data_IF_123591336315
#
_entry.id   IF_123591336315
#
_cell.length_a   1.000
_cell.length_b   1.000
_cell.length_c   1.000
_cell.angle_alpha   90.00
_cell.angle_beta   90.00
_cell.angle_gamma   90.00
#
_symmetry.space_group_name_H-M   'P 1'
#
loop_
_entity.id
_entity.type
_entity.pdbx_description
1 polymer ?
#
# COMPACT_ATOMS: atom_id res chain seq x y z
N UNK A 1 19.70 6.95 4.94
CA UNK A 1 20.31 5.23 5.30
C UNK A 1 19.11 4.56 4.91
N UNK A 2 18.95 3.77 3.50
CA UNK A 2 18.29 3.42 2.55
C UNK A 2 18.20 1.85 2.93
N UNK A 3 17.06 0.95 3.17
CA UNK A 3 17.09 -0.83 3.75
C UNK A 3 17.71 -1.02 2.33
N UNK A 4 18.59 -1.98 2.20
CA UNK A 4 19.26 -2.84 0.91
C UNK A 4 17.35 -3.68 0.81
N UNK A 5 17.66 -3.33 -0.88
CA UNK A 5 16.66 -3.91 -1.45
C UNK A 5 16.57 -5.53 -1.14
N UNK A 6 15.28 -6.36 -1.61
CA UNK A 6 14.96 -7.68 -0.93
C UNK A 6 15.47 -9.02 -1.77
N UNK A 7 16.41 -9.81 -1.34
CA UNK A 7 16.11 -10.43 -2.28
C UNK A 7 15.67 -11.54 -3.06
N UNK A 8 15.72 -11.51 -4.45
CA UNK A 8 15.08 -12.34 -5.02
C UNK A 8 14.43 -13.68 -4.71
N UNK A 9 13.27 -14.00 -4.99
CA UNK A 9 13.01 -15.52 -4.36
C UNK A 9 13.69 -16.06 -5.07
N UNK A 10 14.01 -17.27 -4.52
CA UNK A 10 14.50 -18.82 -5.81
C UNK A 10 13.19 -19.42 -5.79
N UNK A 11 12.89 -19.32 -7.42
CA UNK A 11 11.94 -19.96 -7.41
C UNK A 11 12.01 -21.55 -7.98
N UNK A 12 12.02 -22.52 -7.13
CA UNK A 12 12.80 -23.81 -8.04
C UNK A 12 12.15 -23.96 -9.02
N UNK A 13 12.73 -23.97 -10.33
CA UNK A 13 12.21 -23.90 -11.08
C UNK A 13 11.84 -25.70 -11.84
N UNK A 14 10.50 -26.18 -11.47
CA UNK A 14 10.14 -27.33 -11.64
C UNK A 14 10.68 -28.64 -13.10
N UNK A 15 11.28 -27.24 -13.77
CA UNK A 15 11.70 -27.76 -15.37
C UNK A 15 13.06 -28.29 -15.31
N UNK A 16 13.41 -28.20 -14.26
CA UNK A 16 15.07 -28.74 -13.75
C UNK A 16 14.67 -30.43 -12.82
N UNK A 17 13.94 -30.90 -12.86
CA UNK A 17 13.33 -32.23 -12.20
C UNK A 17 12.90 -33.27 -13.16
N UNK A 18 12.53 -32.52 -14.27
CA UNK A 18 11.95 -33.34 -15.55
C UNK A 18 13.25 -33.61 -16.32
N UNK A 19 14.22 -32.72 -16.31
CA UNK A 19 15.11 -33.37 -17.51
C UNK A 19 16.54 -34.19 -16.61
N UNK A 20 16.03 -34.92 -15.53
CA UNK A 20 17.23 -35.96 -15.03
C UNK A 20 17.04 -37.15 -16.34
N UNK A 21 17.80 -37.39 -17.33
CA UNK A 21 18.32 -38.08 -17.65
C UNK A 21 17.89 -39.85 -17.53
N UNK A 22 17.38 -40.26 -18.86
CA UNK A 22 17.61 -42.03 -18.68
C UNK A 22 18.94 -42.28 -18.06
N UNK A 23 18.78 -42.30 -16.93
CA UNK A 23 20.21 -43.46 -16.56
C UNK A 23 19.43 -45.20 -16.65
N UNK A 24 20.12 -44.80 -17.53
CA UNK A 24 20.32 -46.25 -18.27
C UNK A 24 21.13 -47.23 -17.08
N UNK A 25 20.53 -47.24 -16.55
CA UNK A 25 21.16 -48.53 -15.39
C UNK A 25 20.87 -49.95 -15.96
N UNK A 26 22.03 -50.17 -16.82
CA UNK A 26 22.35 -51.56 -17.39
C UNK A 26 22.16 -52.35 -15.93
N UNK A 27 21.08 -52.31 -15.88
CA UNK A 27 20.89 -54.42 -15.20
C UNK A 27 21.21 -55.22 -16.12
N UNK A 28 23.12 -55.85 -15.30
CA UNK A 28 23.79 -56.39 -15.91
C UNK A 28 23.23 -58.16 -16.12
N UNK A 29 22.46 -58.20 -16.77
CA UNK A 29 21.97 -59.55 -17.12
C UNK A 29 22.45 -59.90 -18.67
N UNK A 30 23.34 -59.63 -18.72
CA UNK A 30 24.14 -60.39 -20.34
C UNK A 30 23.50 -61.82 -19.91
N UNK A 31 22.51 -62.46 -19.96
CA UNK A 31 22.09 -63.78 -19.68
C UNK A 31 22.63 -64.66 -21.10
N UNK A 32 23.49 -65.38 -20.65
CA UNK A 32 24.42 -66.03 -21.86
C UNK A 32 23.35 -67.09 -22.62
N UNK A 33 23.53 -66.93 -23.75
CA UNK A 33 23.04 -67.80 -25.01
C UNK A 33 23.31 -69.77 -24.56
N UNK A 34 24.54 -69.29 -24.42
CA UNK A 34 25.27 -70.80 -24.28
C UNK A 34 24.71 -71.84 -23.33
N UNK A 35 23.80 -70.89 -22.14
CA UNK A 35 23.55 -71.72 -20.69
C UNK A 35 21.74 -72.54 -20.94
N UNK A 36 21.61 -72.40 -22.07
CA UNK A 36 20.13 -72.42 -22.78
C UNK A 36 20.40 -73.93 -23.34
N UNK A 37 21.43 -74.36 -24.45
CA UNK A 37 21.68 -75.25 -24.85
C UNK A 37 22.41 -76.76 -23.89
N UNK A 38 22.78 -76.52 -22.85
CA UNK A 38 23.57 -76.82 -22.28
C UNK A 38 22.93 -78.04 -20.66
N UNK A 39 21.36 -76.43 -20.55
CA UNK A 39 19.96 -77.15 -19.54
C UNK A 39 19.24 -78.40 -20.25
N UNK A 40 18.92 -77.96 -21.71
CA UNK A 40 18.65 -78.48 -22.42
C UNK A 40 19.20 -80.40 -22.66
N UNK A 41 20.27 -80.37 -22.74
CA UNK A 41 21.12 -81.52 -22.97
C UNK A 41 20.89 -82.74 -21.37
N UNK A 42 21.28 -81.80 -20.23
CA UNK A 42 21.21 -82.42 -18.92
C UNK A 42 19.75 -82.96 -18.18
N UNK A 43 18.20 -82.76 -19.17
CA UNK A 43 17.34 -82.48 -18.95
C UNK A 43 16.62 -84.12 -19.62
N UNK A 44 17.38 -84.21 -20.36
CA UNK A 44 17.57 -85.58 -21.10
C UNK A 44 18.08 -86.63 -20.83
N UNK A 45 18.79 -86.73 -19.87
CA UNK A 45 18.94 -88.18 -18.96
C UNK A 45 18.12 -88.37 -17.88
N UNK A 46 17.51 -87.42 -17.28
CA UNK A 46 16.67 -87.75 -16.16
C UNK A 46 15.53 -88.80 -16.36
N UNK A 47 14.98 -90.00 -15.40
CA UNK A 47 13.76 -90.23 -16.31
C UNK A 47 12.26 -89.21 -16.32
N UNK A 48 11.42 -89.18 -16.56
CA UNK A 48 10.46 -88.65 -17.48
C UNK A 48 9.79 -87.97 -15.93
N UNK A 49 9.58 -88.55 -14.58
CA UNK A 49 8.97 -88.63 -13.81
C UNK A 49 9.74 -87.20 -12.77
N UNK A 50 10.80 -87.07 -12.87
CA UNK A 50 11.57 -85.99 -12.18
C UNK A 50 11.94 -84.95 -13.41
N UNK A 51 11.30 -85.37 -14.60
CA UNK A 51 11.44 -84.27 -15.31
C UNK A 51 10.14 -83.16 -15.51
N UNK A 52 9.02 -83.94 -15.18
CA UNK A 52 7.85 -83.37 -15.01
C UNK A 52 7.51 -82.96 -13.80
N UNK A 53 8.49 -83.27 -12.81
CA UNK A 53 8.29 -82.37 -11.66
C UNK A 53 8.77 -81.21 -11.23
N UNK A 54 10.07 -80.85 -12.37
CA UNK A 54 10.66 -79.48 -12.05
C UNK A 54 10.03 -78.93 -13.33
N UNK A 55 9.41 -79.12 -14.82
CA UNK A 55 8.74 -78.76 -15.20
C UNK A 55 7.63 -77.40 -14.52
N UNK A 56 6.49 -78.54 -13.45
CA UNK A 56 5.49 -77.69 -12.62
C UNK A 56 6.32 -76.85 -11.78
N UNK A 57 7.51 -77.31 -10.95
CA UNK A 57 8.04 -76.33 -10.07
C UNK A 57 8.10 -75.08 -10.97
N UNK A 58 9.23 -74.80 -11.53
CA UNK A 58 9.03 -73.44 -12.54
C UNK A 58 7.76 -72.60 -13.17
N UNK A 59 6.93 -74.15 -13.74
CA UNK A 59 6.05 -72.90 -13.86
C UNK A 59 4.88 -72.62 -12.40
N UNK A 60 4.75 -73.11 -11.91
CA UNK A 60 4.62 -72.82 -10.49
C UNK A 60 5.16 -71.09 -10.39
N UNK A 61 6.80 -71.13 -9.84
CA UNK A 61 7.75 -70.47 -9.33
C UNK A 61 7.15 -69.20 -10.70
N UNK A 62 7.08 -69.49 -11.56
CA UNK A 62 7.14 -68.05 -12.80
C UNK A 62 5.54 -67.57 -12.70
N UNK A 63 4.32 -68.19 -12.19
CA UNK A 63 3.10 -67.87 -11.86
C UNK A 63 3.61 -67.08 -10.67
N UNK A 64 4.00 -67.30 -9.45
CA UNK A 64 4.36 -66.60 -8.54
C UNK A 64 4.71 -65.74 -8.59
N UNK A 65 6.43 -65.31 -9.71
CA UNK A 65 6.72 -64.31 -9.67
C UNK A 65 6.14 -63.17 -10.41
N UNK A 66 5.16 -63.80 -11.68
CA UNK A 66 4.30 -63.02 -12.06
C UNK A 66 2.86 -62.22 -11.22
N UNK A 67 2.54 -63.04 -10.49
CA UNK A 67 1.28 -62.52 -9.29
C UNK A 67 2.23 -61.43 -8.47
N UNK A 68 3.24 -61.90 -8.12
CA UNK A 68 3.93 -60.56 -7.01
C UNK A 68 4.56 -59.58 -7.94
N UNK A 69 5.06 -59.96 -9.26
CA UNK A 69 5.22 -58.74 -9.99
C UNK A 69 3.84 -57.91 -10.38
N UNK A 70 3.12 -58.04 -10.54
CA UNK A 70 1.81 -57.58 -10.52
C UNK A 70 1.43 -56.69 -9.66
N UNK A 71 1.38 -57.07 -8.52
CA UNK A 71 0.70 -56.59 -6.79
C UNK A 71 2.09 -55.64 -6.57
N UNK A 72 2.99 -55.68 -7.08
CA UNK A 72 4.10 -54.68 -6.96
C UNK A 72 4.12 -53.85 -7.56
N UNK A 73 3.39 -54.06 -8.86
CA UNK A 73 3.41 -52.80 -10.16
C UNK A 73 1.85 -52.10 -9.67
N UNK A 74 0.97 -52.49 -9.58
CA UNK A 74 -0.29 -52.05 -9.07
C UNK A 74 -0.19 -51.17 -7.64
N UNK A 75 0.43 -51.60 -6.46
CA UNK A 75 0.14 -50.74 -5.10
C UNK A 75 1.81 -49.46 -5.64
N UNK A 76 2.56 -49.91 -6.31
CA UNK A 76 3.37 -49.07 -6.83
C UNK A 76 2.74 -47.43 -7.45
N UNK A 77 1.70 -47.87 -8.50
CA UNK A 77 1.14 -47.19 -9.32
C UNK A 77 0.07 -46.02 -8.68
N UNK A 78 -0.55 -47.18 -7.47
CA UNK A 78 -1.52 -46.78 -6.74
C UNK A 78 -1.00 -45.68 -5.45
N UNK A 79 0.31 -45.93 -5.00
CA UNK A 79 0.97 -45.32 -4.14
C UNK A 79 1.38 -43.73 -4.83
N UNK A 80 1.96 -43.90 -6.04
CA UNK A 80 2.14 -42.91 -6.93
C UNK A 80 1.13 -41.75 -7.23
N UNK A 81 -0.02 -41.95 -7.68
CA UNK A 81 -0.92 -41.70 -7.46
C UNK A 81 -1.81 -40.54 -6.50
N UNK A 82 -2.20 -41.48 -5.69
CA UNK A 82 -2.12 -40.83 -3.88
C UNK A 82 -1.10 -39.92 -3.78
N UNK A 83 -0.02 -40.05 -3.58
CA UNK A 83 1.00 -39.20 -3.61
C UNK A 83 1.05 -37.61 -4.62
N UNK A 84 0.81 -37.86 -5.57
CA UNK A 84 0.33 -36.73 -6.67
C UNK A 84 -1.16 -36.34 -6.02
N UNK A 85 -2.23 -36.77 -5.80
CA UNK A 85 -2.84 -35.97 -5.44
C UNK A 85 -3.02 -35.16 -3.96
N UNK A 86 -2.42 -35.96 -3.10
CA UNK A 86 -1.95 -35.41 -1.95
C UNK A 86 -1.13 -33.80 -2.29
N UNK A 87 -0.32 -34.06 -2.75
CA UNK A 87 0.65 -32.81 -3.55
C UNK A 87 -0.17 -31.72 -3.79
N UNK A 88 -0.87 -31.62 -4.94
CA UNK A 88 -2.05 -30.77 -5.74
C UNK A 88 -2.78 -30.58 -4.31
N UNK A 89 -3.54 -31.33 -3.70
CA UNK A 89 -4.52 -30.93 -2.95
C UNK A 89 -3.58 -29.91 -1.96
N UNK A 90 -2.53 -30.13 -1.28
CA UNK A 90 -1.72 -29.51 -0.51
C UNK A 90 -1.59 -28.33 -1.26
N UNK A 91 -0.66 -27.64 -2.39
CA UNK A 91 -0.49 -26.96 -3.25
C UNK A 91 -1.89 -25.93 -3.28
N UNK A 92 -3.21 -26.43 -3.73
CA UNK A 92 -4.50 -25.61 -3.64
C UNK A 92 -4.62 -25.27 -2.80
N UNK A 93 -4.90 -26.12 -1.17
CA UNK A 93 -5.50 -25.11 -0.08
C UNK A 93 -3.88 -23.90 0.09
N UNK A 94 -2.82 -24.02 -0.25
CA UNK A 94 -2.11 -23.15 -0.21
C UNK A 94 -2.17 -22.08 -0.84
N UNK A 95 -2.16 -22.03 -1.80
CA UNK A 95 -2.67 -21.09 -3.39
C UNK A 95 -4.51 -20.41 -2.72
N UNK A 96 -4.89 -21.29 -2.39
CA UNK A 96 -6.37 -21.25 -2.12
C UNK A 96 -6.58 -19.92 -0.70
N UNK A 97 -5.49 -20.09 0.13
CA UNK A 97 -5.76 -18.95 1.50
C UNK A 97 -5.16 -18.23 1.03
N UNK A 98 -3.67 -18.44 0.17
CA UNK A 98 -3.05 -16.78 -0.24
C UNK A 98 -4.15 -15.74 -0.87
N UNK A 99 -5.01 -16.56 -1.54
CA UNK A 99 -6.10 -15.91 -2.84
C UNK A 99 -6.64 -15.22 -1.78
N UNK A 100 -7.82 -15.91 -0.89
CA UNK A 100 -8.64 -15.32 0.11
C UNK A 100 -7.85 -14.63 1.00
N UNK A 101 -6.84 -13.92 1.40
CA UNK A 101 -6.67 -13.24 2.06
C UNK A 101 -6.36 -12.30 0.90
N UNK A 102 -5.42 -12.22 -0.35
CA UNK A 102 -5.47 -11.11 -0.83
C UNK A 102 -6.87 -10.17 -1.45
N UNK A 103 -7.92 -11.46 -1.18
CA UNK A 103 -9.08 -11.16 -1.77
C UNK A 103 -9.22 -10.32 -0.96
N UNK A 104 -9.96 -10.82 0.48
CA UNK A 104 -9.89 -9.41 1.88
C UNK A 104 -9.59 -8.07 1.74
N UNK A 105 -8.32 -8.13 1.52
CA UNK A 105 -6.89 -7.23 1.48
C UNK A 105 -7.92 -5.97 0.32
N UNK A 106 -8.07 -6.63 -1.14
CA UNK A 106 -8.27 -5.96 -2.44
C UNK A 106 -9.76 -5.37 -1.90
N UNK A 107 -10.91 -6.50 -1.14
CA UNK A 107 -12.41 -5.82 -0.78
C UNK A 107 -12.11 -4.59 0.06
N UNK A 108 -11.27 -4.70 1.06
CA UNK A 108 -10.98 -3.52 2.60
C UNK A 108 -10.38 -2.20 1.69
N UNK A 109 -9.24 -2.17 0.24
CA UNK A 109 -8.94 -1.34 0.12
C UNK A 109 -10.10 -0.64 -1.02
N UNK A 110 -10.75 -1.43 -1.56
CA UNK A 110 -12.05 -1.04 -2.85
C UNK A 110 -12.89 -0.36 -1.81
N UNK A 111 -13.53 -0.89 -0.25
CA UNK A 111 -14.55 -0.10 -0.01
C UNK A 111 -13.75 1.44 0.37
N UNK A 112 -12.51 1.30 1.46
CA UNK A 112 -11.58 2.17 1.60
C UNK A 112 -11.34 3.57 0.25
N UNK A 113 -11.16 3.06 -1.19
CA UNK A 113 -11.57 3.99 -2.14
C UNK A 113 -12.71 4.53 -2.37
N UNK A 114 -13.84 3.94 -1.97
CA UNK A 114 -15.43 4.26 -2.47
C UNK A 114 -15.65 5.29 -1.27
N UNK A 115 -15.21 5.27 0.03
CA UNK A 115 -15.22 5.77 1.10
C UNK A 115 -14.44 7.54 0.83
N UNK A 116 -13.43 7.24 0.28
CA UNK A 116 -12.55 8.36 0.04
C UNK A 116 -13.24 9.64 -1.29
N UNK A 117 -13.60 8.91 -2.13
CA UNK A 117 -13.77 9.38 -3.65
C UNK A 117 -15.21 10.03 -2.86
N UNK A 118 -16.19 8.96 -2.14
CA UNK A 118 -17.65 9.99 -1.43
C UNK A 118 -17.37 11.43 -0.94
N UNK A 119 -16.38 11.54 0.21
CA UNK A 119 -15.70 12.35 0.49
C UNK A 119 -15.35 13.90 -0.09
N UNK A 120 -14.52 13.24 -0.92
CA UNK A 120 -13.74 14.10 -2.21
C UNK A 120 -14.87 14.63 -2.93
N UNK A 121 -16.43 13.86 -3.72
CA UNK A 121 -17.52 14.38 -3.88
C UNK A 121 -17.94 15.24 -3.04
N UNK A 122 -18.48 14.98 -1.64
CA UNK A 122 -19.07 15.98 -0.79
C UNK A 122 -18.40 16.72 -0.75
N UNK A 123 -17.02 17.11 -0.22
CA UNK A 123 -16.10 18.39 -0.04
C UNK A 123 -15.81 19.35 -1.70
N UNK A 124 -15.82 18.79 -2.42
CA UNK A 124 -16.28 19.36 -3.70
C UNK A 124 -17.52 19.90 -4.06
N UNK A 125 -18.21 19.38 -3.66
CA UNK A 125 -20.12 19.88 -3.92
C UNK A 125 -20.33 21.35 -2.42
N UNK A 126 -19.50 21.05 -1.72
CA UNK A 126 -19.48 22.14 -0.50
C UNK A 126 -18.42 23.35 -0.94
N UNK A 127 -17.77 23.10 -1.19
CA UNK A 127 -16.50 24.11 -2.16
C UNK A 127 -17.37 25.00 -3.27
N UNK A 128 -17.76 24.18 -3.90
CA UNK A 128 -18.92 25.22 -5.04
C UNK A 128 -20.33 25.33 -4.53
N UNK A 129 -20.39 25.38 -3.62
CA UNK A 129 -21.90 26.26 -2.68
C UNK A 129 -21.06 27.25 -2.09
N UNK A 130 -19.81 27.47 -1.13
CA UNK A 130 -19.25 27.96 -0.78
C UNK A 130 -19.20 29.59 -2.02
N UNK A 131 -18.35 28.97 -3.25
CA UNK A 131 -17.99 29.77 -4.30
C UNK A 131 -19.09 30.29 -4.61
N UNK A 132 -20.48 29.59 -4.91
CA UNK A 132 -21.50 30.40 -5.15
C UNK A 132 -22.08 31.54 -3.91
N UNK A 133 -21.85 30.97 -2.61
CA UNK A 133 -22.89 32.13 -1.74
C UNK A 133 -21.47 33.59 -1.64
N UNK A 134 -20.00 33.25 -1.70
CA UNK A 134 -19.25 34.29 -2.21
C UNK A 134 -19.67 35.36 -3.56
N UNK A 135 -19.70 34.48 -4.03
CA UNK A 135 -20.01 34.94 -5.49
C UNK A 135 -21.34 36.58 -5.55
N UNK A 136 -22.46 35.50 -4.77
CA UNK A 136 -23.41 36.31 -4.43
C UNK A 136 -23.62 37.57 -3.33
N UNK A 137 -23.03 37.14 -2.73
CA UNK A 137 -21.97 38.49 -1.69
C UNK A 137 -21.27 39.39 -2.35
N UNK A 138 -20.47 39.07 -2.98
CA UNK A 138 -19.44 40.05 -4.06
C UNK A 138 -20.61 40.81 -4.71
N UNK A 139 -21.58 40.82 -5.41
CA UNK A 139 -22.25 41.06 -6.14
C UNK A 139 -23.39 42.14 -5.53
N UNK A 140 -23.96 41.87 -3.93
CA UNK A 140 -24.51 42.80 -3.47
C UNK A 140 -23.42 43.60 -2.62
N UNK A 141 -22.28 43.24 -2.60
CA UNK A 141 -21.49 44.70 -2.19
C UNK A 141 -21.00 45.35 -3.24
N UNK A 142 -20.87 45.10 -4.49
CA UNK A 142 -20.43 45.00 -5.69
C UNK A 142 -21.73 46.85 -6.29
N UNK A 143 -23.12 45.96 -5.97
CA UNK A 143 -24.61 46.83 -6.05
C UNK A 143 -24.38 47.66 -5.16
N UNK A 144 -24.14 47.73 -3.81
CA UNK A 144 -24.69 48.40 -2.32
C UNK A 144 -23.26 49.60 -2.67
N UNK A 145 -22.36 48.90 -3.26
CA UNK A 145 -20.92 50.18 -3.65
C UNK A 145 -21.56 51.58 -4.72
N UNK A 146 -22.09 50.58 -5.50
CA UNK A 146 -22.78 51.51 -6.88
C UNK A 146 -23.84 52.05 -6.53
N UNK A 147 -24.44 52.30 -5.78
CA UNK A 147 -25.53 53.03 -5.10
C UNK A 147 -24.98 53.78 -4.11
N UNK A 148 -24.18 53.78 -3.35
CA UNK A 148 -23.65 54.49 -2.60
C UNK A 148 -22.84 55.56 -3.29
N UNK A 149 -22.17 55.64 -4.56
CA UNK A 149 -20.99 56.57 -5.38
C UNK A 149 -22.45 56.74 -6.15
N UNK A 150 -23.17 56.59 -6.81
CA UNK A 150 -24.39 57.38 -7.23
C UNK A 150 -25.11 58.37 -6.39
N UNK A 151 -25.23 58.09 -4.74
CA UNK A 151 -26.06 58.94 -3.49
C UNK A 151 -24.92 59.66 -3.52
N UNK A 152 -23.48 59.56 -3.64
CA UNK A 152 -22.24 60.60 -3.20
C UNK A 152 -22.81 61.95 -4.63
N UNK A 153 -22.35 60.76 -5.96
CA UNK A 153 -22.26 62.13 -6.77
C UNK A 153 -24.05 62.87 -7.03
N UNK A 154 -24.99 62.56 -7.02
CA UNK A 154 -26.39 63.00 -6.80
C UNK A 154 -26.34 64.14 -5.61
N UNK A 155 -25.60 64.14 -4.30
CA UNK A 155 -25.49 64.93 -3.50
C UNK A 155 -24.98 66.22 -4.11
N UNK A 156 -22.93 65.62 -4.95
CA UNK A 156 -22.26 67.25 -4.97
C UNK A 156 -23.42 67.89 -6.22
N UNK A 157 -24.16 66.98 -7.23
CA UNK A 157 -24.62 67.57 -8.29
C UNK A 157 -26.31 68.86 -7.65
N UNK A 158 -26.56 68.22 -6.35
CA UNK A 158 -27.46 69.17 -5.74
C UNK A 158 -26.92 70.48 -5.17
N UNK A 159 -25.29 70.20 -4.46
CA UNK A 159 -24.77 71.36 -3.91
C UNK A 159 -24.68 72.05 -4.59
N UNK A 160 -24.12 72.24 -5.97
CA UNK A 160 -24.01 72.91 -7.29
C UNK A 160 -24.93 73.34 -7.53
N UNK A 161 -25.97 72.84 -8.09
CA UNK A 161 -27.12 73.64 -7.88
C UNK A 161 -28.17 74.13 -6.65
N UNK A 162 -27.22 74.58 -5.55
CA UNK A 162 -28.03 75.38 -4.60
C UNK A 162 -27.10 76.30 -4.02
N UNK A 163 -25.71 76.76 -4.74
CA UNK A 163 -24.49 77.36 -4.91
C UNK A 163 -24.75 78.20 -5.60
N UNK A 164 -26.02 78.51 -6.54
CA UNK A 164 -26.20 79.23 -7.90
C UNK A 164 -27.28 80.46 -7.43
N UNK A 165 -28.11 80.21 -5.61
CA UNK A 165 -28.68 81.14 -5.28
C UNK A 165 -28.30 81.79 -3.85
N UNK A 166 -27.18 81.88 -3.93
CA UNK A 166 -26.34 82.75 -2.65
C UNK A 166 -24.70 82.91 -3.21
N UNK A 167 -24.58 84.00 -3.08
CA UNK A 167 -23.14 84.46 -2.76
C UNK A 167 -22.72 84.54 -1.34
N UNK A 168 -21.60 84.75 -1.49
CA UNK A 168 -20.25 84.64 -0.68
C UNK A 168 -19.86 83.79 0.23
N UNK A 169 -18.20 84.24 0.04
CA UNK A 169 -17.34 83.91 1.16
C UNK A 169 -17.15 82.57 1.75
N UNK A 170 -15.88 81.94 0.85
CA UNK A 170 -14.84 81.32 2.31
C UNK A 170 -14.33 80.04 2.42
N UNK A 171 -13.06 79.65 1.93
CA UNK A 171 -12.71 78.36 2.50
C UNK A 171 -13.01 77.22 2.06
N UNK A 172 -11.97 76.60 0.84
CA UNK A 172 -11.43 75.50 1.03
C UNK A 172 -10.55 74.90 2.06
N UNK A 173 -11.57 74.23 2.91
CA UNK A 173 -11.02 73.28 4.12
C UNK A 173 -10.39 72.08 3.27
N UNK A 174 -9.37 71.57 3.06
CA UNK A 174 -8.71 70.54 2.86
C UNK A 174 -8.95 69.67 4.19
N UNK A 175 -9.95 69.10 4.77
CA UNK A 175 -9.62 68.36 5.87
C UNK A 175 -9.21 67.29 5.05
N UNK A 176 -7.22 66.92 5.51
CA UNK A 176 -6.75 66.05 5.34
C UNK A 176 -7.05 64.83 5.92
N UNK A 177 -8.05 63.49 5.70
CA UNK A 177 -8.22 62.46 6.36
C UNK A 177 -7.01 61.54 6.57
N UNK A 178 -6.82 61.99 7.94
CA UNK A 178 -5.96 61.48 8.70
C UNK A 178 -6.15 59.84 8.68
N UNK A 179 -5.93 58.99 8.03
CA UNK A 179 -5.82 57.56 7.78
C UNK A 179 -5.03 56.84 8.95
N UNK A 180 -5.63 57.00 10.64
CA UNK A 180 -5.42 56.46 11.48
C UNK A 180 -5.66 54.51 11.40
N UNK A 181 -4.29 54.88 10.96
CA UNK A 181 -3.71 52.85 10.70
C UNK A 181 -3.58 52.61 11.87
N UNK A 182 -4.52 51.74 12.83
CA UNK A 182 -4.07 51.26 13.95
C UNK A 182 -3.54 49.94 13.62
N UNK A 183 -1.84 50.40 14.08
CA UNK A 183 -1.41 49.51 14.33
C UNK A 183 -1.03 48.97 15.55
N UNK A 184 -1.81 47.76 15.79
CA UNK A 184 -1.29 47.11 16.92
C UNK A 184 -0.10 46.93 17.49
N UNK A 185 -0.06 47.29 18.54
CA UNK A 185 1.19 47.55 19.50
C UNK A 185 2.14 46.06 19.78
N UNK A 186 1.29 45.20 19.97
CA UNK A 186 1.86 43.72 19.76
C UNK A 186 2.08 43.34 18.83
N UNK A 187 1.94 43.92 17.44
CA UNK A 187 2.61 43.33 16.17
C UNK A 187 4.56 44.38 16.45
N UNK A 188 5.19 43.34 17.36
CA UNK A 188 6.34 42.99 17.06
C UNK A 188 6.32 42.23 15.70
N UNK A 189 7.18 42.65 14.68
CA UNK A 189 7.38 42.23 13.47
C UNK A 189 8.65 41.35 14.36
N UNK A 190 8.45 40.74 14.77
CA UNK A 190 9.02 38.93 14.89
C UNK A 190 9.31 38.20 13.69
N UNK A 191 10.62 39.29 13.44
CA UNK A 191 10.63 38.17 11.90
C UNK A 191 11.36 36.81 12.39
N UNK A 192 10.24 35.57 11.89
CA UNK A 192 10.61 34.14 12.55
C UNK A 192 9.39 33.35 12.64
N UNK A 193 9.31 32.34 13.11
CA UNK A 193 8.03 31.76 13.43
C UNK A 193 7.69 31.64 14.83
N UNK A 194 6.50 32.07 15.17
CA UNK A 194 6.07 32.28 16.83
C UNK A 194 5.61 31.01 17.55
N UNK A 195 5.81 30.93 18.59
CA UNK A 195 5.90 30.09 19.40
C UNK A 195 4.40 29.37 19.43
N UNK A 196 4.63 27.58 18.67
CA UNK A 196 2.94 27.28 18.51
C UNK A 196 2.29 26.66 19.70
N UNK A 197 2.56 27.24 21.40
CA UNK A 197 1.60 26.94 22.33
C UNK A 197 1.51 28.28 23.11
N UNK A 198 2.21 29.32 23.28
CA UNK A 198 1.58 30.32 23.96
C UNK A 198 1.63 31.60 22.58
N UNK A 199 1.84 31.32 21.20
CA UNK A 199 1.61 32.49 20.67
C UNK A 199 2.31 33.63 20.34
N UNK A 200 3.12 34.00 21.53
CA UNK A 200 3.52 35.17 22.00
C UNK A 200 4.96 35.61 21.73
N UNK A 201 5.56 34.57 21.66
CA UNK A 201 6.87 35.19 21.67
C UNK A 201 7.42 34.32 20.44
N UNK A 202 8.53 34.91 19.99
CA UNK A 202 9.29 33.96 19.08
C UNK A 202 9.46 32.43 18.99
N UNK A 203 9.65 31.72 18.65
CA UNK A 203 10.12 30.33 18.49
C UNK A 203 11.37 30.59 18.41
N UNK A 204 12.30 29.50 18.93
CA UNK A 204 13.55 29.47 19.23
C UNK A 204 13.78 28.12 19.81
N UNK A 205 12.88 27.09 19.91
CA UNK A 205 13.42 25.67 20.05
C UNK A 205 12.30 24.56 19.35
N UNK A 206 13.33 23.93 18.85
CA UNK A 206 12.81 22.81 17.90
C UNK A 206 12.32 21.18 18.97
N UNK A 207 11.04 20.53 18.90
CA UNK A 207 11.26 19.71 19.50
C UNK A 207 11.43 18.65 18.81
N UNK A 208 12.65 17.36 19.34
CA UNK A 208 13.02 16.37 18.84
C UNK A 208 11.46 15.28 19.32
N UNK A 209 11.86 13.84 18.84
CA UNK A 209 12.12 13.79 17.58
C UNK A 209 11.91 13.91 16.50
N UNK A 210 10.32 14.79 16.38
CA UNK A 210 9.79 14.80 15.65
C UNK A 210 9.73 16.07 14.46
N UNK A 211 10.27 17.17 15.12
CA UNK A 211 10.96 18.88 14.36
C UNK A 211 9.41 19.45 14.29
N UNK A 212 8.23 19.12 14.17
CA UNK A 212 6.95 19.45 13.99
C UNK A 212 6.39 20.57 14.96
N UNK A 213 7.18 20.87 16.24
CA UNK A 213 6.50 21.49 17.28
C UNK A 213 7.90 22.38 17.86
N UNK A 214 7.65 23.71 17.38
CA UNK A 214 8.87 25.25 17.83
C UNK A 214 7.95 25.51 18.33
N UNK A 215 9.13 26.01 19.85
CA UNK A 215 8.62 26.52 20.61
C UNK A 215 9.45 27.63 21.44
N UNK A 216 8.94 28.91 22.08
CA UNK A 216 9.49 29.17 22.72
C UNK A 216 10.74 29.20 24.10
N UNK A 217 11.16 29.40 24.39
CA UNK A 217 12.89 29.14 25.87
C UNK A 217 11.36 28.71 27.13
N UNK A 218 10.40 29.79 27.23
CA UNK A 218 9.41 29.76 28.36
C UNK A 218 8.59 28.33 27.99
N UNK A 219 7.87 27.87 27.06
CA UNK A 219 7.16 27.04 26.56
C UNK A 219 7.75 25.63 26.49
N UNK A 220 9.26 25.83 26.53
CA UNK A 220 10.12 24.56 26.22
C UNK A 220 10.33 23.77 27.69
N UNK A 221 10.35 24.24 28.67
CA UNK A 221 10.23 24.40 30.31
C UNK A 221 9.50 23.43 30.63
N UNK A 222 7.66 24.01 30.01
CA UNK A 222 6.98 23.94 30.54
C UNK A 222 6.11 22.82 30.16
N UNK A 223 4.90 22.39 30.78
CA UNK A 223 3.99 20.59 30.89
C UNK A 223 3.75 20.44 29.42
N UNK A 224 4.18 20.60 28.25
CA UNK A 224 4.06 20.21 26.95
C UNK A 224 4.88 19.43 26.40
N UNK A 225 4.59 18.28 26.71
CA UNK A 225 5.21 17.13 26.14
C UNK A 225 5.15 16.23 24.70
N UNK A 226 4.30 17.05 24.26
CA UNK A 226 3.07 16.04 23.12
C UNK A 226 3.15 16.77 21.98
N UNK A 227 3.52 16.56 20.42
CA UNK A 227 3.40 17.51 19.50
C UNK A 227 1.88 17.04 19.37
N UNK A 228 1.33 18.37 19.20
CA UNK A 228 -0.09 18.16 18.25
C UNK A 228 -0.07 17.51 17.08
N UNK A 229 0.84 17.61 15.90
CA UNK A 229 0.28 17.11 14.62
C UNK A 229 1.02 15.84 14.92
N UNK A 230 1.86 14.78 15.17
CA UNK A 230 1.86 13.63 14.79
C UNK A 230 1.93 13.33 16.62
N UNK A 231 1.61 13.53 17.63
CA UNK A 231 1.45 12.77 19.07
C UNK A 231 2.76 12.18 19.62
N UNK A 232 3.75 12.81 18.52
CA UNK A 232 5.31 12.57 19.58
C UNK A 232 5.45 12.71 20.58
N UNK A 233 5.98 12.22 21.87
CA UNK A 233 6.48 12.53 22.87
C UNK A 233 7.80 13.41 22.50
N UNK A 234 7.97 14.65 23.31
CA UNK A 234 9.46 15.70 23.45
C UNK A 234 10.30 14.78 24.14
N UNK A 235 11.12 14.41 23.92
CA UNK A 235 12.58 13.58 24.55
C UNK A 235 13.45 14.64 24.95
N UNK A 236 13.89 15.73 23.99
CA UNK A 236 14.93 17.26 23.94
C UNK A 236 14.63 18.40 22.97
N UNK A 237 14.61 19.71 23.09
CA UNK A 237 15.24 20.43 22.38
C UNK A 237 15.96 20.98 22.08
N UNK A 238 16.19 21.48 20.37
CA UNK A 238 17.52 22.33 20.04
C UNK A 238 16.82 23.49 20.19
N UNK A 239 18.35 24.43 20.29
CA UNK A 239 17.83 25.98 19.77
C UNK A 239 18.12 25.93 18.40
N UNK A 240 17.54 26.90 17.91
CA UNK A 240 17.47 27.20 16.21
C UNK A 240 17.40 28.50 16.45
N UNK A 241 17.45 29.28 15.49
CA UNK A 241 18.12 30.61 14.95
C UNK A 241 17.52 30.43 13.63
N UNK A 242 16.49 31.08 13.51
CA UNK A 242 15.46 31.03 12.40
C UNK A 242 15.95 32.71 11.46
#
# INVERSE_FOLDING_TARGET
MNPPPPKPSQVIDITELLQKTPNVVSTGLRLFHDQSQNQQQFFSSLPGDVTGKIKRQRDELDRFIQTQGEELRRTLADNRERRYVELLCAAEEIVGRKLRKKEAELEKATRRHAELEARVAHIVEEARNWQLRAATREAEVSSLHAHLQQAIANRLDTAAKQSTFGEDGGDAEEAEDAESVYVDPERIELIGPSCRICRRKSATVMALPCQHLILCNGCDVGAVRVCPICLAVKTSGVEVLF
#
